data_IF_260664766967
#
_entry.id   IF_260664766967
#
_cell.length_a   1.000
_cell.length_b   1.000
_cell.length_c   1.000
_cell.angle_alpha   90.00
_cell.angle_beta   90.00
_cell.angle_gamma   90.00
#
_symmetry.space_group_name_H-M   'P 1'
#
loop_
_entity.id
_entity.type
_entity.pdbx_description
1 polymer ?
#
# COMPACT_ATOMS: atom_id res chain seq x y z
N UNK A 1 -15.82 17.06 -7.31
CA UNK A 1 -15.29 16.18 -6.27
C UNK A 1 -13.96 15.63 -5.92
N UNK A 2 -13.84 16.52 -4.88
CA UNK A 2 -11.96 15.92 -4.07
C UNK A 2 -12.47 14.01 -4.00
N UNK A 3 -11.76 13.65 -4.85
CA UNK A 3 -12.19 12.15 -3.66
C UNK A 3 -10.87 11.91 -2.53
N UNK A 4 -11.94 11.81 -1.89
CA UNK A 4 -10.88 11.61 -0.81
C UNK A 4 -10.65 10.51 -0.64
N UNK A 5 -9.26 10.36 -0.52
CA UNK A 5 -8.24 8.87 -0.16
C UNK A 5 -8.51 8.49 0.92
N UNK A 6 -8.55 7.24 0.47
CA UNK A 6 -8.76 6.14 2.07
C UNK A 6 -8.32 6.54 3.27
N UNK A 7 -6.98 6.72 2.80
CA UNK A 7 -5.74 7.61 4.22
C UNK A 7 -6.45 8.61 4.83
N UNK A 8 -7.03 9.56 4.19
CA UNK A 8 -7.66 10.70 5.21
C UNK A 8 -8.75 10.93 5.49
N UNK A 9 -9.85 9.42 5.59
CA UNK A 9 -10.85 9.22 6.27
C UNK A 9 -10.39 9.08 7.84
N UNK A 10 -9.60 8.10 8.27
CA UNK A 10 -9.28 7.95 9.75
C UNK A 10 -8.61 9.18 10.07
N UNK A 11 -7.77 10.12 9.99
CA UNK A 11 -7.09 11.23 10.69
C UNK A 11 -8.50 12.53 10.50
N UNK A 12 -9.55 12.55 9.89
CA UNK A 12 -10.55 13.20 9.65
C UNK A 12 -11.51 12.82 10.63
N UNK A 13 -11.65 11.76 11.27
CA UNK A 13 -12.68 11.30 12.41
C UNK A 13 -11.76 11.91 13.96
N UNK A 14 -11.13 12.15 14.24
CA UNK A 14 -10.35 12.94 15.58
C UNK A 14 -10.23 14.21 15.91
N UNK A 15 -10.47 14.82 14.38
CA UNK A 15 -10.13 16.22 14.07
C UNK A 15 -11.65 17.35 15.18
N UNK A 16 -11.66 18.77 14.99
CA UNK A 16 -12.48 19.35 15.34
C UNK A 16 -13.92 18.99 14.37
N UNK A 17 -14.04 18.46 13.81
CA UNK A 17 -15.14 17.41 12.78
C UNK A 17 -16.34 16.71 13.93
N UNK A 18 -15.27 16.06 14.79
CA UNK A 18 -16.07 14.68 15.48
C UNK A 18 -17.21 15.51 16.57
N UNK A 19 -16.86 16.81 17.16
CA UNK A 19 -17.91 17.44 17.92
C UNK A 19 -19.25 17.74 16.79
N UNK A 20 -19.61 17.17 15.86
CA UNK A 20 -20.79 17.82 15.01
C UNK A 20 -21.94 16.94 14.87
N UNK A 21 -21.26 15.30 14.98
CA UNK A 21 -21.93 14.53 14.57
C UNK A 21 -22.60 13.34 16.00
N UNK A 22 -23.18 14.00 16.67
CA UNK A 22 -23.78 13.29 17.67
C UNK A 22 -25.30 12.79 17.46
N UNK A 23 -25.57 13.53 16.15
CA UNK A 23 -27.48 13.35 15.77
C UNK A 23 -27.39 11.93 14.55
N UNK A 24 -28.23 11.18 14.64
CA UNK A 24 -28.55 10.60 13.38
C UNK A 24 -28.16 10.69 11.67
N UNK A 25 -27.41 10.06 11.99
CA UNK A 25 -26.72 10.35 9.99
C UNK A 25 -27.12 11.28 8.85
N UNK A 26 -28.99 10.80 9.24
CA UNK A 26 -29.80 11.15 8.38
C UNK A 26 -30.76 10.78 8.90
N UNK A 27 -32.29 11.26 8.37
CA UNK A 27 -33.27 11.38 9.08
C UNK A 27 -33.82 9.91 9.22
N UNK A 28 -34.03 9.07 10.26
CA UNK A 28 -34.76 7.59 9.91
C UNK A 28 -33.30 6.96 10.22
N UNK A 29 -32.04 7.18 10.30
CA UNK A 29 -31.11 6.49 10.71
C UNK A 29 -30.67 5.92 12.10
N UNK A 30 -30.74 4.81 12.39
CA UNK A 30 -30.13 4.09 13.61
C UNK A 30 -28.92 4.38 13.93
N UNK A 31 -28.17 4.96 13.51
CA UNK A 31 -26.74 5.44 13.65
C UNK A 31 -26.20 6.69 13.41
N UNK A 32 -25.46 7.31 14.14
CA UNK A 32 -24.69 8.73 14.35
C UNK A 32 -23.58 8.99 12.83
N UNK A 33 -23.44 9.79 12.49
CA UNK A 33 -22.84 10.73 11.98
C UNK A 33 -21.21 9.85 12.30
N UNK A 34 -20.91 9.57 13.40
CA UNK A 34 -20.07 9.27 13.85
C UNK A 34 -18.97 8.14 13.89
N UNK A 35 -20.41 7.35 13.57
CA UNK A 35 -20.60 5.65 13.25
C UNK A 35 -20.27 5.45 11.95
N UNK A 36 -21.00 6.54 10.85
CA UNK A 36 -21.08 6.32 9.50
C UNK A 36 -19.49 6.14 9.46
N UNK A 37 -18.75 7.30 9.53
CA UNK A 37 -17.61 8.02 9.20
C UNK A 37 -16.31 6.87 9.65
N UNK A 38 -16.65 5.81 10.66
CA UNK A 38 -15.80 5.28 11.09
C UNK A 38 -15.77 3.51 10.49
N UNK A 39 -17.15 3.76 10.15
CA UNK A 39 -17.34 2.11 9.07
C UNK A 39 -17.37 2.57 7.64
N UNK A 40 -17.68 4.17 7.25
CA UNK A 40 -16.71 4.23 5.83
C UNK A 40 -15.02 3.78 5.47
N UNK A 41 -14.54 4.33 6.92
CA UNK A 41 -13.04 4.17 6.69
C UNK A 41 -12.96 2.51 6.69
N UNK A 42 -13.60 1.74 7.59
CA UNK A 42 -13.19 0.12 7.62
C UNK A 42 -13.76 -0.16 6.16
N UNK A 43 -14.70 0.22 5.63
CA UNK A 43 -15.08 -0.03 4.22
C UNK A 43 -13.94 0.07 2.95
N UNK A 44 -13.53 1.52 3.25
CA UNK A 44 -11.95 1.62 2.61
C UNK A 44 -10.88 0.83 2.90
N UNK A 45 -10.49 -0.05 3.91
CA UNK A 45 -10.14 -1.04 4.75
C UNK A 45 -10.04 -2.55 3.50
N UNK A 46 -11.33 -3.21 3.90
CA UNK A 46 -11.59 -3.98 2.53
C UNK A 46 -11.47 -5.22 3.48
N UNK A 47 -11.65 -5.16 4.70
CA UNK A 47 -11.92 -6.49 5.05
C UNK A 47 -13.23 -6.34 5.48
N UNK A 48 -13.78 -8.33 5.59
CA UNK A 48 -15.10 -8.29 6.20
C UNK A 48 -14.98 -8.32 7.64
N UNK A 49 -16.23 -8.15 8.27
CA UNK A 49 -16.07 -8.28 9.58
C UNK A 49 -15.66 -9.68 10.44
N UNK A 50 -16.11 -10.59 10.15
CA UNK A 50 -15.28 -12.01 10.67
C UNK A 50 -13.85 -13.03 10.60
N UNK A 51 -13.02 -11.36 9.66
CA UNK A 51 -11.76 -11.98 9.04
C UNK A 51 -11.05 -11.98 10.64
N UNK A 52 -11.57 -11.65 11.75
CA UNK A 52 -10.63 -11.79 12.91
C UNK A 52 -10.76 -13.51 13.50
N UNK A 53 -11.99 -13.92 12.64
CA UNK A 53 -12.36 -15.43 13.32
C UNK A 53 -11.21 -16.58 12.20
N UNK A 54 -10.90 -16.11 11.35
CA UNK A 54 -9.61 -16.56 10.11
C UNK A 54 -8.21 -16.66 10.34
N UNK A 55 -7.88 -17.96 10.33
CA UNK A 55 -6.23 -17.78 10.34
C UNK A 55 -5.82 -16.83 9.14
N UNK A 56 -4.41 -16.69 9.64
CA UNK A 56 -3.62 -15.50 8.07
C UNK A 56 -3.88 -16.30 6.83
N UNK A 57 -4.17 -17.68 6.69
CA UNK A 57 -4.13 -19.03 5.57
C UNK A 57 -5.18 -18.43 5.21
N UNK A 58 -6.44 -18.99 5.79
CA UNK A 58 -7.90 -18.64 5.19
C UNK A 58 -8.14 -17.22 4.85
N UNK A 59 -7.45 -15.96 5.57
CA UNK A 59 -7.63 -14.96 4.82
C UNK A 59 -6.81 -14.88 3.29
N UNK A 60 -5.85 -15.08 3.55
CA UNK A 60 -4.45 -14.98 2.32
C UNK A 60 -5.71 -16.01 1.11
N UNK A 61 -6.08 -17.02 1.42
CA UNK A 61 -7.02 -17.95 0.36
C UNK A 61 -8.13 -17.22 -0.32
N UNK A 62 -9.11 -16.91 1.00
CA UNK A 62 -10.12 -15.99 0.73
C UNK A 62 -9.69 -14.61 -0.49
N UNK A 63 -8.62 -13.84 -0.33
CA UNK A 63 -8.59 -12.66 -0.71
C UNK A 63 -7.97 -13.27 -1.92
N UNK A 64 -7.60 -14.57 -2.20
CA UNK A 64 -7.01 -14.77 -3.52
C UNK A 64 -7.73 -15.80 -4.15
N UNK A 65 -9.07 -16.11 -3.85
CA UNK A 65 -9.90 -16.98 -4.46
C UNK A 65 -9.39 -18.31 -4.47
N UNK A 66 -8.20 -18.48 -3.94
CA UNK A 66 -7.80 -20.19 -4.08
C UNK A 66 -8.70 -20.67 -2.99
N UNK A 67 -9.34 -20.61 -1.90
CA UNK A 67 -10.43 -21.60 -1.14
C UNK A 67 -11.24 -20.25 -0.58
N UNK A 68 -12.57 -20.59 -0.88
CA UNK A 68 -13.43 -19.83 -0.22
C UNK A 68 -14.22 -20.63 0.57
N UNK A 69 -13.86 -21.85 1.24
CA UNK A 69 -14.64 -22.39 1.88
C UNK A 69 -14.31 -21.73 3.37
N UNK A 70 -14.07 -21.06 4.00
CA UNK A 70 -13.84 -20.11 5.03
C UNK A 70 -14.46 -18.90 5.03
N UNK A 71 -15.11 -18.54 3.94
CA UNK A 71 -15.63 -17.25 3.54
C UNK A 71 -17.41 -17.00 3.55
N UNK A 72 -17.73 -18.23 3.37
CA UNK A 72 -19.09 -18.20 3.96
C UNK A 72 -19.73 -18.00 5.02
N UNK A 73 -19.80 -16.99 5.73
CA UNK A 73 -19.95 -16.70 7.40
C UNK A 73 -21.04 -17.11 7.96
N UNK A 74 -21.96 -16.82 7.26
CA UNK A 74 -23.32 -16.78 7.73
C UNK A 74 -24.10 -18.72 7.28
N UNK A 75 -23.45 -18.97 6.54
CA UNK A 75 -23.42 -20.74 6.27
C UNK A 75 -24.46 -20.69 5.62
N UNK A 76 -24.79 -19.97 4.44
CA UNK A 76 -26.31 -19.69 3.32
C UNK A 76 -25.88 -20.71 2.32
N UNK A 77 -24.41 -20.98 1.96
CA UNK A 77 -23.77 -21.94 0.73
C UNK A 77 -23.61 -20.78 -0.35
N UNK A 78 -23.45 -19.46 -0.63
CA UNK A 78 -23.35 -18.66 -0.72
C UNK A 78 -22.06 -17.20 -0.21
N UNK A 79 -20.91 -16.88 -1.49
CA UNK A 79 -20.25 -16.09 -0.89
C UNK A 79 -20.59 -14.58 -0.92
N UNK A 80 -21.00 -13.99 -0.01
CA UNK A 80 -21.32 -12.66 -0.42
C UNK A 80 -20.13 -11.61 -0.68
N UNK A 81 -19.75 -10.88 -1.80
CA UNK A 81 -18.79 -10.11 -2.15
C UNK A 81 -18.86 -8.98 -1.33
N UNK A 82 -19.86 -8.48 -0.45
CA UNK A 82 -19.69 -7.18 0.23
C UNK A 82 -19.76 -7.17 1.40
N UNK A 83 -19.69 -8.81 2.24
CA UNK A 83 -19.93 -8.89 3.48
C UNK A 83 -19.04 -10.00 3.82
N UNK A 84 -18.46 -11.02 2.84
CA UNK A 84 -17.53 -12.32 3.10
C UNK A 84 -16.08 -11.77 2.98
N UNK A 85 -15.72 -11.07 1.52
CA UNK A 85 -14.30 -11.34 0.78
C UNK A 85 -13.75 -10.38 1.66
N UNK A 86 -12.48 -9.99 1.11
CA UNK A 86 -11.16 -9.15 1.02
C UNK A 86 -10.99 -8.50 -0.24
N UNK A 87 -10.72 -7.29 -0.02
CA UNK A 87 -10.48 -6.53 -0.86
C UNK A 87 -9.20 -5.40 -0.62
N UNK A 88 -9.30 -4.33 -1.81
CA UNK A 88 -7.81 -3.55 -1.34
C UNK A 88 -6.82 -3.34 -0.51
N UNK A 89 -6.83 -2.71 0.55
CA UNK A 89 -5.23 -2.64 1.43
C UNK A 89 -5.69 -3.79 2.19
N UNK A 90 -6.68 -4.49 2.60
CA UNK A 90 -6.57 -5.88 3.30
C UNK A 90 -6.07 -7.23 2.72
N UNK A 91 -6.88 -7.60 1.04
CA UNK A 91 -6.21 -7.97 0.23
C UNK A 91 -4.66 -8.17 0.32
N UNK A 92 -4.25 -6.56 0.70
CA UNK A 92 -2.24 -7.13 0.50
C UNK A 92 -1.52 -7.00 2.28
N UNK A 93 -2.66 -6.66 3.30
CA UNK A 93 -2.51 -7.28 4.44
C UNK A 93 -2.68 -8.80 4.94
N UNK A 94 -3.34 -9.06 4.39
CA UNK A 94 -3.73 -10.94 4.14
C UNK A 94 -2.15 -11.82 3.68
N UNK A 95 -1.86 -11.56 2.48
CA UNK A 95 -0.89 -11.33 1.56
C UNK A 95 0.37 -11.64 2.50
N UNK A 96 0.83 -10.44 2.89
CA UNK A 96 2.30 -10.31 3.97
C UNK A 96 2.13 -11.26 5.31
N UNK A 97 0.89 -11.16 6.03
CA UNK A 97 0.65 -12.24 7.64
C UNK A 97 0.75 -13.30 7.18
N UNK A 98 0.13 -13.72 5.62
CA UNK A 98 0.33 -15.26 5.45
C UNK A 98 2.04 -16.06 5.66
N UNK A 99 2.90 -15.06 5.67
CA UNK A 99 4.15 -15.44 5.99
C UNK A 99 4.73 -15.52 7.47
N UNK A 100 3.45 -15.29 8.40
CA UNK A 100 3.91 -15.70 9.47
C UNK A 100 4.78 -13.92 10.21
N UNK A 101 5.66 -13.17 9.64
CA UNK A 101 6.57 -12.30 9.94
C UNK A 101 5.72 -11.21 10.66
N UNK A 102 4.10 -11.20 10.21
CA UNK A 102 3.74 -9.64 10.22
C UNK A 102 2.54 -10.23 10.68
N UNK A 103 1.36 -9.13 11.11
CA UNK A 103 -0.26 -9.31 12.06
C UNK A 103 -1.04 -8.07 10.94
N UNK A 104 -0.73 -7.62 10.14
CA UNK A 104 -1.48 -6.37 9.94
C UNK A 104 -3.14 -6.38 9.89
N UNK A 105 -3.41 -7.24 9.34
CA UNK A 105 -5.01 -7.61 8.92
C UNK A 105 -5.56 -7.42 9.94
N UNK A 106 -5.65 -8.32 11.32
CA UNK A 106 -6.11 -8.87 12.50
C UNK A 106 -5.88 -7.48 13.50
N UNK A 107 -4.31 -6.98 13.08
CA UNK A 107 -4.19 -5.39 14.43
C UNK A 107 -4.99 -4.62 13.37
N UNK A 108 -4.98 -4.30 12.33
CA UNK A 108 -6.35 -2.34 12.03
C UNK A 108 -7.78 -3.22 12.54
N UNK A 109 -7.99 -4.71 11.63
CA UNK A 109 -9.12 -4.95 12.06
C UNK A 109 -9.86 -5.09 13.48
N UNK A 110 -8.71 -5.26 14.90
CA UNK A 110 -9.11 -5.00 15.79
C UNK A 110 -9.36 -3.83 16.25
N UNK A 111 -8.47 -2.96 15.79
CA UNK A 111 -8.74 -1.53 16.05
C UNK A 111 -9.65 -0.83 15.34
N UNK A 112 -9.81 -1.31 14.44
CA UNK A 112 -11.70 -0.32 14.11
C UNK A 112 -12.48 -0.74 14.71
N UNK A 113 -12.71 -2.04 15.42
CA UNK A 113 -13.67 -2.96 16.18
C UNK A 113 -13.13 -1.87 17.52
N UNK A 114 -12.14 -1.76 18.68
CA UNK A 114 -11.97 -1.25 19.61
C UNK A 114 -12.53 -0.17 19.52
N UNK A 115 -12.27 0.99 18.08
CA UNK A 115 -12.60 2.89 18.01
C UNK A 115 -14.52 2.63 17.83
N UNK A 116 -15.06 1.52 17.19
CA UNK A 116 -16.23 1.41 16.81
C UNK A 116 -17.05 1.20 18.24
N UNK A 117 -16.16 0.26 19.31
CA UNK A 117 -16.94 -0.12 20.34
C UNK A 117 -17.63 1.08 21.23
N UNK A 118 -15.81 2.25 21.28
CA UNK A 118 -16.28 3.47 22.03
C UNK A 118 -17.39 4.51 21.40
N UNK A 119 -16.93 4.63 19.97
CA UNK A 119 -18.09 5.57 19.50
C UNK A 119 -19.67 5.11 19.72
N UNK A 120 -20.02 3.82 19.51
CA UNK A 120 -21.17 3.14 20.51
C UNK A 120 -21.45 3.16 22.00
N UNK A 121 -20.72 2.90 22.61
CA UNK A 121 -20.92 3.29 23.64
C UNK A 121 -20.68 4.27 24.54
N UNK A 122 -20.76 5.63 23.50
CA UNK A 122 -20.88 7.01 23.91
C UNK A 122 -22.37 7.36 23.22
N UNK A 123 -22.88 6.56 22.76
CA UNK A 123 -24.52 6.47 22.36
C UNK A 123 -24.68 8.19 21.68
N UNK A 124 -23.92 8.56 21.31
CA UNK A 124 -24.45 9.98 20.32
C UNK A 124 -24.13 10.96 21.04
N UNK A 125 -23.50 10.98 22.55
CA UNK A 125 -22.84 12.48 23.09
C UNK A 125 -21.37 12.39 22.69
N UNK A 126 -21.04 13.46 22.91
CA UNK A 126 -19.52 14.23 23.23
C UNK A 126 -18.29 12.52 23.89
N UNK A 127 -17.73 12.70 23.32
CA UNK A 127 -16.54 12.01 24.17
C UNK A 127 -15.86 12.16 25.16
N UNK A 128 -15.78 12.28 26.50
CA UNK A 128 -15.08 12.13 27.28
C UNK A 128 -13.39 11.90 26.65
N UNK A 129 -12.82 12.62 28.24
CA UNK A 129 -11.25 12.44 28.05
C UNK A 129 -10.35 10.90 27.45
N UNK A 130 -11.34 9.84 28.33
CA UNK A 130 -10.33 8.13 27.88
C UNK A 130 -10.87 8.20 27.05
N UNK A 131 -12.15 8.24 26.43
CA UNK A 131 -12.49 7.63 25.31
C UNK A 131 -12.52 8.06 23.70
N UNK A 132 -11.76 9.65 24.21
CA UNK A 132 -11.11 10.41 23.36
C UNK A 132 -9.77 9.41 22.92
N UNK A 133 -9.04 9.55 24.31
CA UNK A 133 -7.55 8.79 24.28
C UNK A 133 -7.76 7.65 23.66
N UNK A 134 -8.36 6.73 23.83
CA UNK A 134 -8.53 5.53 23.22
C UNK A 134 -8.97 5.29 21.90
N UNK A 135 -9.42 6.20 21.47
CA UNK A 135 -10.07 6.79 19.71
C UNK A 135 -8.98 7.15 19.16
N UNK A 136 -7.91 7.77 19.54
CA UNK A 136 -6.68 8.48 19.12
C UNK A 136 -5.75 6.92 19.24
N UNK A 137 -5.81 6.17 19.85
CA UNK A 137 -5.00 4.77 19.89
C UNK A 137 -5.51 4.07 19.18
N UNK A 138 -6.23 4.23 19.05
CA UNK A 138 -6.81 2.79 18.00
C UNK A 138 -6.90 3.90 16.26
N UNK A 139 -6.90 5.09 16.20
CA UNK A 139 -6.58 5.61 15.35
C UNK A 139 -5.24 5.32 14.46
N UNK A 140 -4.00 5.90 15.34
CA UNK A 140 -2.86 5.69 15.04
C UNK A 140 -2.26 4.06 14.86
N UNK A 141 -2.73 3.22 15.76
CA UNK A 141 -2.81 1.65 15.27
C UNK A 141 -2.92 1.49 13.89
N UNK A 142 -4.38 1.67 13.36
CA UNK A 142 -4.92 2.23 11.68
C UNK A 142 -3.65 2.57 11.12
N UNK A 143 -3.69 3.61 11.27
CA UNK A 143 -2.55 4.87 10.15
C UNK A 143 -1.26 4.36 10.43
N UNK A 144 -0.56 3.78 11.34
CA UNK A 144 0.51 3.19 10.92
C UNK A 144 1.01 1.61 10.79
N UNK A 145 -0.18 1.06 11.19
CA UNK A 145 -0.35 -0.37 10.20
C UNK A 145 -0.78 -0.73 8.80
N UNK A 146 -1.49 0.22 8.63
CA UNK A 146 -2.35 0.44 6.99
C UNK A 146 -0.67 0.82 6.27
N UNK A 147 -0.01 2.05 6.80
CA UNK A 147 1.43 2.58 5.91
C UNK A 147 2.10 1.36 5.69
N UNK A 148 2.29 0.65 6.77
CA UNK A 148 3.42 -0.47 6.45
C UNK A 148 2.63 -1.11 5.48
N UNK A 149 1.52 -1.52 5.29
CA UNK A 149 0.83 -2.18 4.39
C UNK A 149 1.12 -1.66 2.89
N UNK A 150 1.31 -0.69 2.43
CA UNK A 150 1.31 0.49 1.46
C UNK A 150 2.98 0.73 0.90
N UNK A 151 3.80 0.49 2.31
CA UNK A 151 5.20 0.24 2.33
C UNK A 151 5.63 -0.97 2.27
N UNK A 152 5.74 -2.40 2.30
CA UNK A 152 5.56 -3.54 1.53
C UNK A 152 4.98 -3.49 0.16
N UNK A 153 4.30 -2.99 0.18
CA UNK A 153 3.78 -3.37 -1.34
C UNK A 153 5.09 -2.37 -2.47
N UNK A 154 5.43 -1.12 -1.65
CA UNK A 154 6.26 -0.69 -2.47
C UNK A 154 7.54 -1.70 -2.36
N UNK A 155 8.22 -2.31 -1.32
CA UNK A 155 9.03 -2.89 -1.10
C UNK A 155 9.40 -4.41 -2.30
N UNK A 156 7.86 -4.75 -2.55
CA UNK A 156 7.37 -6.03 -3.19
C UNK A 156 7.65 -5.70 -4.86
N UNK A 157 6.96 -5.09 -5.12
CA UNK A 157 6.97 -4.38 -6.58
C UNK A 157 8.20 -3.58 -6.78
N UNK A 158 9.05 -3.08 -6.17
CA UNK A 158 10.58 -2.69 -6.61
C UNK A 158 11.50 -3.97 -7.34
N UNK A 159 10.86 -4.95 -5.62
CA UNK A 159 11.72 -6.20 -5.92
C UNK A 159 11.28 -6.83 -6.65
N UNK A 160 10.26 -7.13 -7.50
CA UNK A 160 9.43 -7.81 -8.48
C UNK A 160 10.14 -7.05 -9.92
N UNK A 161 10.00 -5.13 -9.92
CA UNK A 161 10.79 -4.77 -10.83
C UNK A 161 11.96 -4.73 -11.34
N UNK A 162 13.23 -4.96 -10.40
CA UNK A 162 14.61 -5.35 -10.35
C UNK A 162 14.34 -6.66 -10.95
N UNK A 163 13.57 -7.95 -10.65
CA UNK A 163 13.83 -9.21 -10.91
C UNK A 163 13.21 -9.20 -12.63
N UNK A 164 12.25 -8.47 -12.81
CA UNK A 164 11.75 -8.55 -14.03
C UNK A 164 13.12 -8.03 -15.12
N UNK A 165 13.86 -6.98 -14.88
CA UNK A 165 14.49 -6.29 -15.55
C UNK A 165 15.87 -6.95 -15.57
N UNK A 166 16.36 -8.23 -14.67
CA UNK A 166 17.12 -9.10 -14.97
C UNK A 166 16.97 -9.97 -16.02
N UNK A 167 15.40 -10.59 -15.85
CA UNK A 167 14.98 -11.48 -16.67
C UNK A 167 15.21 -10.74 -18.33
N UNK A 168 14.99 -9.58 -18.81
CA UNK A 168 14.70 -8.68 -19.80
C UNK A 168 16.10 -8.43 -20.24
N UNK A 169 17.42 -8.34 -19.83
CA UNK A 169 18.84 -8.20 -19.75
C UNK A 169 18.69 -9.69 -20.66
N UNK A 170 18.36 -10.94 -19.97
CA UNK A 170 19.03 -11.97 -20.41
C UNK A 170 18.01 -12.22 -21.92
N UNK A 171 16.99 -11.99 -22.17
CA UNK A 171 16.36 -12.24 -22.98
C UNK A 171 16.88 -11.13 -24.21
N UNK A 172 17.42 -9.81 -24.26
CA UNK A 172 17.47 -8.95 -25.14
C UNK A 172 18.88 -9.50 -25.49
N UNK A 173 20.12 -10.00 -24.66
CA UNK A 173 21.12 -10.48 -24.69
C UNK A 173 20.90 -11.94 -25.74
N UNK A 174 20.69 -12.46 -25.67
CA UNK A 174 19.99 -13.88 -26.20
C UNK A 174 18.83 -13.46 -27.73
N UNK A 175 18.88 -12.35 -28.01
CA UNK A 175 18.17 -11.91 -29.28
C UNK A 175 16.86 -12.31 -29.24
N UNK A 176 15.83 -12.77 -28.20
CA UNK A 176 14.61 -12.80 -27.88
C UNK A 176 13.48 -12.24 -27.60
N UNK A 177 12.52 -13.41 -27.71
CA UNK A 177 10.96 -11.91 -27.81
C UNK A 177 10.96 -11.59 -26.11
N UNK A 178 11.43 -10.16 -26.62
CA UNK A 178 10.53 -9.56 -25.07
C UNK A 178 9.41 -8.55 -24.55
N UNK A 179 8.35 -9.47 -25.49
CA UNK A 179 6.99 -8.83 -25.38
C UNK A 179 6.28 -8.96 -24.08
N UNK A 180 6.27 -10.31 -23.62
CA UNK A 180 5.36 -10.79 -22.72
C UNK A 180 6.78 -10.47 -21.14
N UNK A 181 7.98 -10.28 -21.61
CA UNK A 181 8.66 -9.94 -20.68
C UNK A 181 8.70 -8.47 -20.31
N UNK A 182 8.35 -7.78 -21.00
CA UNK A 182 8.64 -6.30 -21.07
C UNK A 182 7.32 -5.89 -20.33
N UNK A 183 6.08 -6.39 -20.96
CA UNK A 183 4.71 -6.37 -20.26
C UNK A 183 4.77 -6.50 -19.12
N UNK A 184 5.18 -7.48 -18.68
CA UNK A 184 5.07 -7.57 -16.88
C UNK A 184 5.84 -6.88 -16.39
N UNK A 185 7.54 -6.68 -16.99
CA UNK A 185 8.39 -5.68 -16.19
C UNK A 185 7.01 -4.35 -15.68
N UNK A 186 6.45 -3.59 -17.21
CA UNK A 186 5.78 -2.29 -17.19
C UNK A 186 4.54 -2.49 -16.09
N UNK A 187 3.94 -3.50 -16.02
CA UNK A 187 2.82 -3.87 -15.09
C UNK A 187 3.00 -3.89 -13.64
N UNK A 188 4.22 -3.92 -13.08
CA UNK A 188 5.26 -4.25 -11.95
C UNK A 188 5.76 -2.87 -11.50
N UNK A 189 6.60 -2.57 -12.70
CA UNK A 189 6.81 -0.88 -12.39
C UNK A 189 6.00 0.13 -12.25
N UNK A 190 4.13 -0.16 -13.02
CA UNK A 190 3.03 0.16 -13.16
C UNK A 190 2.70 0.58 -11.01
N UNK A 191 2.49 -1.24 -10.45
CA UNK A 191 2.13 -1.43 -9.24
C UNK A 191 2.52 -0.53 -8.44
N UNK A 192 4.26 -0.27 -8.45
CA UNK A 192 5.38 0.26 -7.58
C UNK A 192 5.06 2.14 -7.56
N UNK A 193 4.98 2.36 -9.12
CA UNK A 193 4.70 3.63 -8.91
C UNK A 193 3.54 4.00 -8.03
N UNK A 194 2.66 3.50 -8.08
CA UNK A 194 0.82 3.83 -7.87
C UNK A 194 0.73 3.64 -6.27
N UNK A 195 1.61 2.49 -5.27
CA UNK A 195 1.92 2.62 -4.06
C UNK A 195 2.79 3.26 -3.79
N UNK A 196 4.02 3.79 -4.06
CA UNK A 196 4.80 4.40 -3.73
C UNK A 196 4.09 5.98 -3.71
N UNK A 197 3.28 6.35 -4.97
CA UNK A 197 2.08 7.32 -4.71
C UNK A 197 1.53 7.85 -3.39
N UNK A 198 0.83 6.50 -3.53
CA UNK A 198 -0.53 6.11 -2.35
C UNK A 198 -0.10 6.37 -0.70
N UNK A 199 1.34 6.06 -0.97
CA UNK A 199 2.32 6.58 0.36
C UNK A 199 2.26 8.33 0.82
N UNK A 200 2.33 8.98 -0.02
CA UNK A 200 2.53 9.91 -0.32
C UNK A 200 1.21 11.03 0.04
N UNK A 201 0.68 10.30 -0.68
CA UNK A 201 -1.45 10.78 -0.99
C UNK A 201 -2.20 11.09 0.38
N UNK A 202 -1.12 10.82 2.00
CA UNK A 202 -1.57 10.78 3.20
C UNK A 202 -1.32 12.37 3.53
N UNK A 203 -1.67 12.52 4.74
CA UNK A 203 -1.19 13.77 5.47
C UNK A 203 0.48 13.44 6.07
N UNK A 204 1.18 12.82 5.72
CA UNK A 204 2.50 11.98 6.27
C UNK A 204 3.42 12.49 5.39
N UNK A 205 4.57 13.56 5.95
CA UNK A 205 5.16 14.36 4.77
C UNK A 205 6.25 14.02 5.33
N UNK A 206 6.54 12.87 3.66
CA UNK A 206 7.59 12.02 3.41
C UNK A 206 8.94 12.96 3.24
N UNK A 207 8.62 14.53 3.17
CA UNK A 207 10.08 15.21 2.70
C UNK A 207 11.08 14.06 1.57
N UNK A 208 12.42 14.39 2.00
CA UNK A 208 13.61 14.34 1.40
C UNK A 208 13.05 12.59 0.85
N UNK A 209 12.17 12.03 1.88
CA UNK A 209 12.03 10.56 1.24
C UNK A 209 11.31 10.32 -0.01
N UNK A 210 10.14 11.31 0.25
CA UNK A 210 9.83 11.08 -1.37
C UNK A 210 9.68 11.47 -2.62
N UNK A 211 10.82 13.05 -2.24
CA UNK A 211 12.04 13.05 -3.44
C UNK A 211 12.60 12.26 -4.01
N UNK A 212 13.44 11.42 -2.98
CA UNK A 212 14.74 9.94 -3.24
C UNK A 212 13.43 8.92 -3.99
N UNK A 213 12.47 8.85 -3.43
CA UNK A 213 11.52 7.52 -4.00
C UNK A 213 11.33 8.04 -5.73
N UNK A 214 10.83 9.07 -5.67
CA UNK A 214 10.30 9.46 -7.05
C UNK A 214 11.54 9.65 -7.71
N UNK A 215 12.76 10.33 -7.63
CA UNK A 215 14.35 10.29 -8.11
C UNK A 215 14.35 8.68 -9.09
N UNK A 216 14.63 7.80 -7.77
CA UNK A 216 14.81 6.56 -7.78
C UNK A 216 13.35 5.85 -8.86
N UNK A 217 12.74 6.52 -8.95
CA UNK A 217 11.56 5.59 -9.97
C UNK A 217 11.56 6.03 -11.19
N UNK A 218 11.49 7.60 -11.34
CA UNK A 218 11.76 8.21 -12.33
C UNK A 218 10.08 8.59 -12.58
N UNK A 219 9.99 9.14 -13.75
CA UNK A 219 8.56 9.46 -14.52
C UNK A 219 8.22 8.37 -15.16
N UNK A 220 8.59 7.31 -15.83
CA UNK A 220 8.34 6.09 -16.64
C UNK A 220 9.53 5.30 -16.44
N UNK A 221 8.78 4.00 -17.44
CA UNK A 221 9.68 2.79 -16.88
C UNK A 221 10.66 3.23 -17.95
N UNK A 222 12.54 2.40 -17.74
CA UNK A 222 13.15 2.50 -18.37
C UNK A 222 13.12 1.40 -19.75
N UNK A 223 12.81 1.64 -21.11
CA UNK A 223 12.60 0.96 -22.30
C UNK A 223 13.99 0.17 -22.62
N UNK A 224 13.24 -0.67 -23.32
CA UNK A 224 14.47 -1.52 -24.20
C UNK A 224 15.47 -0.92 -25.01
N UNK A 225 15.18 0.52 -25.13
CA UNK A 225 16.89 1.03 -25.90
C UNK A 225 17.33 2.19 -24.85
N UNK A 226 16.84 1.76 -23.50
CA UNK A 226 17.23 2.61 -22.01
C UNK A 226 17.02 3.81 -22.23
N UNK A 227 16.42 4.56 -23.27
CA UNK A 227 15.31 5.79 -23.18
C UNK A 227 13.96 6.01 -21.94
N UNK A 228 14.19 6.92 -21.28
CA UNK A 228 13.10 6.58 -20.14
C UNK A 228 12.58 8.20 -20.36
N UNK A 229 11.55 8.62 -19.41
CA UNK A 229 10.66 10.14 -19.23
C UNK A 229 11.07 10.71 -18.33
N UNK A 230 11.98 11.91 -18.57
CA UNK A 230 12.55 13.02 -17.51
C UNK A 230 11.56 13.77 -16.99
N UNK A 231 10.34 14.18 -17.66
CA UNK A 231 9.30 15.12 -17.66
C UNK A 231 8.60 15.74 -18.74
N UNK A 232 7.64 16.40 -18.85
CA UNK A 232 6.84 17.17 -19.79
C UNK A 232 7.27 18.80 -20.02
N UNK A 233 7.45 18.64 -21.14
CA UNK A 233 7.77 20.06 -21.92
C UNK A 233 6.40 21.39 -21.48
N UNK A 234 6.66 22.55 -21.67
CA UNK A 234 5.51 23.17 -21.93
C UNK A 234 3.90 22.80 -22.56
N UNK A 235 4.25 22.06 -23.99
CA UNK A 235 3.34 21.47 -24.85
C UNK A 235 2.92 20.08 -23.98
N UNK A 236 3.23 19.88 -23.29
CA UNK A 236 2.75 18.53 -22.65
C UNK A 236 3.69 17.28 -23.12
N UNK A 237 4.25 17.47 -24.54
CA UNK A 237 5.36 16.36 -24.69
C UNK A 237 5.96 15.66 -23.61
N UNK A 238 6.52 14.41 -23.74
CA UNK A 238 7.68 14.08 -22.72
C UNK A 238 8.52 14.39 -23.61
N UNK A 239 9.68 14.63 -22.44
CA UNK A 239 11.05 14.81 -22.49
C UNK A 239 11.57 13.33 -21.91
N UNK A 240 12.63 13.16 -23.48
CA UNK A 240 12.89 11.54 -23.05
C UNK A 240 14.80 11.57 -22.86
N UNK A 241 15.58 10.90 -22.00
CA UNK A 241 16.76 10.73 -21.83
C UNK A 241 16.96 9.56 -22.50
N UNK A 242 18.11 9.26 -22.94
CA UNK A 242 18.72 7.85 -22.49
C UNK A 242 19.94 7.04 -22.14
N UNK A 243 20.38 8.17 -20.82
CA UNK A 243 21.68 7.40 -20.32
C UNK A 243 21.80 7.06 -19.28
N UNK A 244 20.07 6.24 -19.21
CA UNK A 244 20.04 5.47 -17.84
C UNK A 244 20.41 3.84 -18.52
N UNK A 245 21.45 2.93 -17.68
CA UNK A 245 21.18 1.80 -18.28
C UNK A 245 20.44 1.21 -17.19
N UNK A 246 20.19 -0.12 -17.84
CA UNK A 246 19.07 -1.04 -17.18
C UNK A 246 20.00 -1.15 -15.48
N UNK A 247 21.58 -2.14 -15.91
CA UNK A 247 22.05 -1.92 -14.13
C UNK A 247 22.21 -0.91 -13.39
N UNK A 248 21.74 0.29 -13.59
CA UNK A 248 21.69 1.44 -13.02
C UNK A 248 19.96 1.00 -11.98
N UNK A 249 19.62 1.20 -13.68
CA UNK A 249 18.14 0.78 -12.72
C UNK A 249 17.65 -0.05 -11.85
N UNK A 250 18.33 -1.32 -12.01
CA UNK A 250 18.37 -2.40 -11.01
C UNK A 250 19.11 -1.94 -9.46
N UNK A 251 20.15 -0.94 -9.60
CA UNK A 251 20.48 -0.39 -8.53
C UNK A 251 18.87 0.55 -7.94
N UNK A 252 18.46 1.50 -8.59
CA UNK A 252 17.55 1.85 -7.88
C UNK A 252 16.15 1.60 -7.96
N UNK A 253 15.79 0.26 -7.66
CA UNK A 253 14.63 -0.72 -7.36
C UNK A 253 15.56 -1.19 -6.01
N UNK A 254 16.69 -2.01 -5.98
CA UNK A 254 17.33 -2.19 -4.33
C UNK A 254 17.34 -0.85 -3.54
N UNK A 255 17.51 0.41 -3.97
CA UNK A 255 17.63 1.63 -3.17
C UNK A 255 16.31 1.63 -2.50
N UNK A 256 14.98 1.65 -3.38
CA UNK A 256 13.69 1.88 -2.97
C UNK A 256 13.51 0.66 -2.19
N UNK A 257 14.07 -0.74 -2.10
CA UNK A 257 13.55 -1.84 -0.90
C UNK A 257 14.55 -1.23 0.33
N UNK A 258 15.82 -0.98 0.33
CA UNK A 258 16.56 -0.40 1.26
C UNK A 258 15.85 1.22 1.89
N UNK A 259 15.18 1.86 1.67
CA UNK A 259 13.96 3.28 1.86
C UNK A 259 13.18 2.53 2.78
N UNK A 260 12.54 1.59 1.89
CA UNK A 260 11.05 0.58 2.76
C UNK A 260 11.87 0.11 3.97
N UNK A 261 12.66 -0.43 3.93
CA UNK A 261 13.62 -1.13 5.54
C UNK A 261 13.95 0.04 6.67
N UNK A 262 14.38 0.92 6.17
CA UNK A 262 14.78 1.73 7.23
C UNK A 262 13.67 2.71 7.44
N UNK A 263 13.08 3.16 6.87
CA UNK A 263 11.90 4.36 6.78
C UNK A 263 10.88 3.80 7.51
N UNK A 264 10.22 2.53 7.39
CA UNK A 264 8.88 2.22 7.39
C UNK A 264 9.12 0.48 7.81
N UNK A 265 10.20 -0.18 8.11
CA UNK A 265 10.55 -1.16 9.04
C UNK A 265 9.82 -2.71 8.57
N UNK A 266 9.62 -2.20 7.45
CA UNK A 266 9.00 -3.52 6.43
C UNK A 266 9.78 -4.85 7.16
N UNK A 267 8.55 -5.61 6.91
CA UNK A 267 9.10 -7.09 7.68
C UNK A 267 9.00 -7.99 6.84
N UNK A 268 7.69 -8.22 5.82
CA UNK A 268 7.49 -9.28 5.32
C UNK A 268 8.37 -9.44 4.39
N UNK A 269 9.27 -8.39 3.27
CA UNK A 269 9.94 -8.73 2.69
C UNK A 269 10.00 -9.50 1.22
N UNK A 270 8.83 -9.09 0.68
CA UNK A 270 8.36 -10.21 -0.23
C UNK A 270 8.73 -9.69 -1.42
N UNK A 271 9.48 -10.85 -2.39
CA UNK A 271 10.59 -10.51 -3.48
C UNK A 271 11.90 -9.70 -3.09
N UNK A 272 12.53 -10.15 -2.10
CA UNK A 272 13.74 -9.09 -1.51
C UNK A 272 14.81 -9.38 -2.54
N UNK A 273 15.97 -8.31 -3.01
CA UNK A 273 16.72 -8.56 -3.44
C UNK A 273 17.68 -7.74 -3.32
N UNK A 274 17.57 -7.44 -1.15
CA UNK A 274 18.48 -6.70 -1.24
C UNK A 274 20.00 -6.78 -0.85
N UNK A 275 20.08 -8.53 -0.91
CA UNK A 275 21.42 -9.49 -1.19
C UNK A 275 22.27 -8.57 -2.21
N UNK A 276 21.82 -8.78 -3.73
CA UNK A 276 22.58 -7.80 -4.60
C UNK A 276 22.77 -6.38 -4.20
N UNK A 277 22.74 -5.70 -3.52
CA UNK A 277 22.72 -4.46 -3.34
C UNK A 277 24.30 -3.64 -3.64
N UNK A 278 24.95 -4.76 -2.77
CA UNK A 278 26.35 -4.03 -2.54
C UNK A 278 26.93 -4.22 -3.90
N UNK A 279 27.42 -5.72 -4.56
CA UNK A 279 27.31 -5.92 -5.06
C UNK A 279 27.23 -5.13 -6.77
N UNK A 280 26.02 -4.72 -6.68
CA UNK A 280 25.94 -3.58 -8.15
C UNK A 280 26.10 -2.38 -7.86
N UNK A 281 26.55 -2.20 -6.29
CA UNK A 281 26.70 -0.62 -5.84
C UNK A 281 28.29 -0.23 -6.35
N UNK A 282 28.88 -1.45 -6.34
CA UNK A 282 30.44 -1.39 -6.05
C UNK A 282 30.62 -2.22 -7.68
N UNK A 283 29.92 -2.25 -8.53
CA UNK A 283 30.06 -2.76 -10.07
C UNK A 283 29.82 -1.27 -10.83
N UNK A 284 28.79 -0.67 -10.42
CA UNK A 284 28.51 0.51 -11.15
C UNK A 284 29.70 1.77 -10.45
N UNK A 285 30.71 1.79 -9.57
CA UNK A 285 31.26 2.82 -9.51
C UNK A 285 30.09 3.98 -8.76
N UNK A 286 30.02 4.25 -7.54
CA UNK A 286 29.06 5.18 -6.72
C UNK A 286 28.59 6.51 -7.88
N UNK A 287 28.75 6.01 -8.89
CA UNK A 287 28.44 7.30 -9.78
C UNK A 287 26.85 7.41 -10.27
N UNK A 288 26.00 6.41 -10.22
CA UNK A 288 24.81 6.58 -10.53
C UNK A 288 24.12 7.40 -9.95
N UNK A 289 23.62 8.33 -10.57
CA UNK A 289 22.97 9.76 -10.79
C UNK A 289 21.74 9.98 -9.93
N UNK A 290 21.23 9.13 -9.44
CA UNK A 290 19.46 9.99 -8.85
C UNK A 290 19.83 10.10 -7.49
N UNK A 291 21.13 10.14 -6.64
CA UNK A 291 21.03 10.72 -5.48
C UNK A 291 21.94 12.02 -5.77
N UNK A 292 22.42 12.52 -7.00
CA UNK A 292 23.16 13.87 -7.06
C UNK A 292 22.74 14.72 -8.08
N UNK A 293 21.50 14.46 -8.70
CA UNK A 293 20.64 15.09 -9.52
C UNK A 293 19.80 16.14 -9.01
#
# INVERSE_FOLDING_TARGET
FKQKTAYEIPLRLVGSEMCIRDRPYKEGSYYTGKEHSWDEAFGYWGAPAHSLTLSAEENYNVAKMKDLSSADYNGDGVVDLYSEMLYAHAYYASSYDKGGKTNYLATVNQAFIDGRVVIRDAGGRNLNFDERTAMLAARDTIRDNWQKVIAESVFKYAGSTYKDIVALEIIVEANGDTTDAFRKYAKHWGELKGFAMAMQSGKSNLGATATKMNKLMGFGPVTLNNSYVTGMDSNGNFVMDRKRSWSDYQLHMLKIQQIMVDQFSVKARVNDGLNDLQALTDKLDSASSAETD
#
